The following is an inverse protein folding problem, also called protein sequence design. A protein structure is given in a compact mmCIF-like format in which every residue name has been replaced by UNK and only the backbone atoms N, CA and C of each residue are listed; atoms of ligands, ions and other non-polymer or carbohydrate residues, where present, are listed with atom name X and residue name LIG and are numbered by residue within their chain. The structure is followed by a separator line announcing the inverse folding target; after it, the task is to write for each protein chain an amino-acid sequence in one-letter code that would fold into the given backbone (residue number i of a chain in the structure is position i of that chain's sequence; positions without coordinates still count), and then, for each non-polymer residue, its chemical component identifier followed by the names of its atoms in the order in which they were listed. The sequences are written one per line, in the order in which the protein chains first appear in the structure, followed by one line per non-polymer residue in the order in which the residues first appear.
data_IF_534250903012
#
_entry.id   IF_534250903012
#
_cell.length_a   1.000
_cell.length_b   1.000
_cell.length_c   1.000
_cell.angle_alpha   90.00
_cell.angle_beta   90.00
_cell.angle_gamma   90.00
#
_symmetry.space_group_name_H-M   'P 1'
#
loop_
_entity.id
_entity.type
_entity.pdbx_description
1 polymer ?
#
# COMPACT_ATOMS: atom_id res chain seq x y z
N UNK A 1 -7.10 22.34 -33.23
CA UNK A 1 -7.30 21.17 -33.08
C UNK A 1 -6.51 20.51 -31.93
N UNK A 2 -6.96 19.82 -31.18
CA UNK A 2 -6.14 19.33 -30.07
C UNK A 2 -4.52 18.53 -30.12
N UNK A 3 -3.89 18.48 -29.44
CA UNK A 3 -2.46 18.53 -29.69
C UNK A 3 -2.36 17.08 -29.65
N UNK A 4 -2.88 16.62 -28.80
CA UNK A 4 -3.25 14.87 -28.21
C UNK A 4 -4.25 13.59 -28.15
N UNK A 5 -4.51 12.87 -28.00
CA UNK A 5 -6.05 12.22 -28.04
C UNK A 5 -5.96 12.12 -26.53
N UNK A 6 -4.95 12.19 -25.63
CA UNK A 6 -5.33 11.75 -24.61
C UNK A 6 -4.54 12.84 -23.62
N UNK A 7 -4.55 13.72 -22.66
CA UNK A 7 -3.65 13.88 -21.54
C UNK A 7 -3.91 13.43 -20.16
N UNK A 8 -2.54 12.76 -19.49
CA UNK A 8 -2.32 12.25 -18.19
C UNK A 8 -1.97 13.12 -17.42
N UNK A 9 -2.38 13.35 -16.16
CA UNK A 9 -1.36 13.96 -14.94
C UNK A 9 -1.16 13.22 -13.66
N UNK A 10 -0.11 13.08 -13.77
CA UNK A 10 0.44 12.03 -13.01
C UNK A 10 1.50 10.98 -13.52
N UNK A 11 2.57 10.74 -12.87
CA UNK A 11 3.32 9.71 -13.70
C UNK A 11 3.33 8.89 -12.35
N UNK A 12 2.69 8.74 -11.55
CA UNK A 12 2.77 7.52 -10.63
C UNK A 12 1.84 5.98 -11.27
N UNK A 13 1.64 4.84 -10.72
CA UNK A 13 1.09 3.64 -10.83
C UNK A 13 0.22 3.54 -11.86
N UNK A 14 -1.16 4.40 -11.50
CA UNK A 14 -1.78 5.04 -12.53
C UNK A 14 -1.53 5.14 -14.03
N UNK A 15 -0.85 6.50 -13.86
CA UNK A 15 -0.29 7.26 -14.88
C UNK A 15 0.59 6.84 -15.77
N UNK A 16 1.06 5.92 -15.58
CA UNK A 16 2.31 5.64 -16.19
C UNK A 16 2.08 3.84 -17.05
N UNK A 17 1.00 3.18 -16.39
CA UNK A 17 0.55 2.32 -16.58
C UNK A 17 -0.51 2.36 -18.04
N UNK A 18 -1.21 3.85 -17.35
CA UNK A 18 -2.16 4.08 -18.94
C UNK A 18 -2.15 4.62 -20.01
N UNK A 19 -0.60 5.54 -19.77
CA UNK A 19 0.11 6.00 -20.96
C UNK A 19 0.72 4.86 -21.82
N UNK A 20 1.35 4.35 -21.41
CA UNK A 20 1.96 2.78 -22.57
C UNK A 20 0.73 2.24 -22.92
N UNK A 21 -0.39 2.24 -22.25
CA UNK A 21 -1.34 1.20 -22.41
C UNK A 21 -2.65 1.84 -23.71
N UNK A 22 -2.71 3.66 -23.40
CA UNK A 22 -3.58 4.39 -24.46
C UNK A 22 -2.38 4.29 -25.47
N UNK A 23 -1.09 4.68 -25.88
CA UNK A 23 -0.29 4.81 -26.68
C UNK A 23 -0.30 3.39 -27.31
N UNK A 24 -0.03 2.29 -26.93
CA UNK A 24 -0.10 0.86 -27.53
C UNK A 24 -1.55 0.58 -28.10
N UNK A 25 -2.69 1.54 -27.59
CA UNK A 25 -3.96 1.11 -28.43
C UNK A 25 -4.37 2.08 -29.53
N UNK A 26 -3.23 2.86 -29.79
CA UNK A 26 -2.74 4.29 -30.64
C UNK A 26 -3.50 5.51 -30.38
N UNK A 27 -3.31 5.91 -29.26
CA UNK A 27 -3.73 7.37 -29.09
C UNK A 27 -2.43 7.97 -28.89
N UNK A 28 -2.47 9.00 -29.33
CA UNK A 28 -1.46 10.19 -29.14
C UNK A 28 -1.83 10.59 -27.79
N UNK A 29 -0.83 10.45 -26.93
CA UNK A 29 -0.25 10.30 -25.30
C UNK A 29 0.37 11.02 -24.92
N UNK A 30 0.22 11.85 -24.30
CA UNK A 30 0.77 12.83 -23.29
C UNK A 30 0.78 12.98 -21.53
N UNK A 31 2.00 12.01 -21.24
CA UNK A 31 1.88 12.25 -19.64
C UNK A 31 2.80 13.45 -19.27
N UNK A 32 1.82 14.04 -18.14
CA UNK A 32 2.65 15.69 -17.19
C UNK A 32 2.97 14.98 -15.74
N UNK A 33 4.33 15.15 -15.49
CA UNK A 33 4.69 14.32 -14.23
C UNK A 33 5.63 15.92 -13.68
N UNK A 34 5.44 16.22 -12.63
CA UNK A 34 5.62 17.40 -11.94
C UNK A 34 6.77 16.87 -11.32
N UNK A 35 7.60 15.83 -10.66
CA UNK A 35 8.99 14.84 -10.07
C UNK A 35 9.53 13.93 -10.84
N UNK A 36 9.01 13.23 -10.72
CA UNK A 36 9.76 11.54 -11.34
C UNK A 36 8.96 10.72 -11.88
N UNK A 37 9.09 10.25 -12.99
CA UNK A 37 8.14 9.02 -12.97
C UNK A 37 8.23 7.59 -12.07
N UNK A 38 6.81 7.16 -11.95
CA UNK A 38 7.20 5.92 -11.05
C UNK A 38 6.24 6.77 -9.45
N UNK A 39 5.62 8.09 -9.62
CA UNK A 39 5.24 8.79 -8.91
C UNK A 39 5.63 8.33 -6.88
N UNK A 40 4.85 8.37 -6.15
CA UNK A 40 5.12 7.94 -4.80
C UNK A 40 5.70 6.57 -4.64
N UNK A 41 4.81 5.91 -5.24
CA UNK A 41 4.91 4.19 -4.45
C UNK A 41 6.36 4.10 -5.40
N UNK A 42 6.71 4.42 -6.39
CA UNK A 42 8.24 3.98 -7.16
C UNK A 42 9.82 4.66 -6.19
N UNK A 43 9.76 6.62 -5.61
CA UNK A 43 10.04 6.91 -5.43
C UNK A 43 10.23 7.22 -3.72
N UNK A 44 9.32 7.39 -2.93
CA UNK A 44 9.41 7.71 -1.69
C UNK A 44 7.97 6.64 -0.98
N UNK A 45 7.81 5.39 -1.44
CA UNK A 45 6.98 4.61 -1.11
C UNK A 45 7.36 2.97 -1.02
N UNK A 46 6.23 2.47 -1.77
CA UNK A 46 6.95 0.85 -1.84
C UNK A 46 8.01 0.66 -1.92
N UNK A 47 8.71 0.32 -2.97
CA UNK A 47 9.96 0.39 -3.16
C UNK A 47 11.12 0.31 -2.55
N UNK A 48 11.53 1.51 -2.12
CA UNK A 48 12.74 2.42 -1.24
C UNK A 48 11.75 1.87 0.04
N UNK A 49 10.98 1.68 0.77
CA UNK A 49 10.65 0.41 2.19
C UNK A 49 10.88 -0.39 1.55
N UNK A 50 10.07 -1.29 1.08
CA UNK A 50 10.86 -2.54 0.42
C UNK A 50 12.18 -2.78 0.54
N UNK A 51 13.18 -2.38 0.00
CA UNK A 51 14.62 -2.51 -0.07
C UNK A 51 15.06 -2.03 1.22
N UNK A 52 14.59 -0.98 1.51
CA UNK A 52 14.77 -0.84 3.41
C UNK A 52 14.52 -2.26 4.22
N UNK A 53 13.45 -2.78 4.35
CA UNK A 53 12.98 -3.90 4.96
C UNK A 53 13.99 -5.08 4.93
N UNK A 54 13.93 -5.29 3.65
CA UNK A 54 14.65 -6.32 2.92
C UNK A 54 16.18 -6.40 3.60
N UNK A 55 16.79 -5.14 3.56
CA UNK A 55 18.53 -5.09 4.17
C UNK A 55 18.11 -5.25 5.64
N UNK A 56 17.37 -4.99 6.42
CA UNK A 56 16.91 -5.33 7.60
C UNK A 56 16.83 -6.76 8.31
N UNK A 57 16.24 -7.52 7.18
CA UNK A 57 15.76 -8.77 6.78
C UNK A 57 17.16 -9.79 7.09
N UNK A 58 18.26 -9.29 5.90
CA UNK A 58 19.35 -10.06 6.21
C UNK A 58 20.34 -9.21 7.29
N UNK A 59 19.92 -8.55 7.89
CA UNK A 59 20.72 -7.85 8.80
C UNK A 59 20.05 -9.16 10.19
N UNK A 60 19.17 -9.16 10.45
CA UNK A 60 18.48 -10.06 11.75
C UNK A 60 18.69 -11.37 10.87
N UNK A 61 18.87 -12.02 9.81
CA UNK A 61 19.03 -13.19 9.74
C UNK A 61 20.59 -13.63 10.27
N UNK A 62 21.44 -12.54 9.89
CA UNK A 62 22.96 -12.94 10.72
C UNK A 62 23.06 -12.97 12.24
N UNK A 63 22.28 -12.56 12.73
CA UNK A 63 21.90 -12.52 14.34
C UNK A 63 21.25 -13.92 14.58
N UNK A 64 20.31 -14.55 13.86
CA UNK A 64 19.64 -16.07 13.46
C UNK A 64 20.36 -17.21 12.93
N UNK A 65 21.55 -16.73 12.21
CA UNK A 65 22.54 -17.64 11.65
C UNK A 65 22.51 -18.80 12.52
N UNK A 66 23.23 -19.04 13.91
CA UNK A 66 22.60 -19.86 14.88
C UNK A 66 21.78 -20.88 14.65
N UNK A 67 21.04 -20.26 14.64
CA UNK A 67 20.09 -21.26 14.57
C UNK A 67 19.53 -22.44 12.98
N UNK A 68 20.58 -22.11 12.32
CA UNK A 68 20.61 -22.81 10.86
C UNK A 68 22.09 -23.28 11.10
N UNK A 69 22.53 -23.69 12.17
CA UNK A 69 24.07 -24.28 12.19
C UNK A 69 25.47 -23.36 11.33
N UNK A 70 25.11 -22.27 11.24
CA UNK A 70 25.78 -21.25 10.55
C UNK A 70 26.45 -20.11 11.41
N UNK A 71 27.94 -19.69 11.79
CA UNK A 71 28.63 -19.03 12.32
C UNK A 71 29.05 -17.70 11.84
N UNK A 72 28.03 -16.60 12.31
CA UNK A 72 28.06 -15.89 11.43
C UNK A 72 27.97 -14.19 11.98
N UNK A 73 28.80 -13.10 11.62
CA UNK A 73 28.22 -12.13 12.46
C UNK A 73 28.71 -10.72 11.88
N UNK A 74 27.86 -9.67 12.07
CA UNK A 74 27.99 -8.82 11.10
C UNK A 74 27.86 -7.37 12.30
N UNK A 75 29.38 -6.56 12.03
CA UNK A 75 29.08 -5.75 13.24
C UNK A 75 28.96 -4.42 13.20
N UNK A 76 28.33 -4.00 11.88
CA UNK A 76 27.75 -2.61 11.79
C UNK A 76 26.55 -2.56 11.04
N UNK A 77 25.69 -2.33 11.33
CA UNK A 77 24.32 -1.84 10.25
C UNK A 77 24.93 -0.58 9.28
N UNK A 78 25.03 -0.64 8.09
CA UNK A 78 25.51 1.12 7.72
C UNK A 78 24.61 1.98 6.92
N UNK A 79 24.67 2.37 7.84
CA UNK A 79 22.80 3.36 6.85
C UNK A 79 22.79 4.05 5.53
N UNK A 80 24.03 4.88 5.89
CA UNK A 80 24.22 5.32 4.34
C UNK A 80 24.85 4.06 3.13
N UNK A 81 24.89 2.79 3.05
CA UNK A 81 25.55 1.84 2.07
C UNK A 81 23.76 1.29 1.83
N UNK A 82 22.78 1.00 3.01
CA UNK A 82 21.66 0.94 2.88
C UNK A 82 20.73 1.95 1.85
N UNK A 83 21.00 2.79 1.95
CA UNK A 83 20.41 4.01 1.34
C UNK A 83 20.86 4.70 0.12
N UNK A 84 22.34 4.01 -0.40
CA UNK A 84 22.71 4.07 -1.50
C UNK A 84 22.25 2.97 -2.52
N UNK A 85 22.34 1.87 -1.58
CA UNK A 85 21.52 0.46 -2.39
C UNK A 85 19.84 0.98 -2.80
N UNK A 86 19.26 1.05 -1.53
CA UNK A 86 17.52 2.28 -2.01
C UNK A 86 17.65 2.86 -3.38
N UNK A 87 18.78 3.72 -3.26
CA UNK A 87 18.82 4.91 -4.40
C UNK A 87 18.97 4.53 -5.76
N UNK A 88 19.99 3.63 -5.59
CA UNK A 88 20.46 2.09 -7.09
C UNK A 88 19.24 1.58 -7.53
N UNK A 89 18.53 0.95 -6.48
CA UNK A 89 16.85 -0.09 -7.10
C UNK A 89 16.19 1.26 -7.18
N UNK A 90 16.02 2.23 -6.81
CA UNK A 90 14.60 3.35 -7.27
C UNK A 90 15.32 4.34 -8.68
N UNK A 91 16.35 4.41 -8.88
CA UNK A 91 16.87 4.61 -10.34
C UNK A 91 16.86 3.83 -11.28
N UNK A 92 17.35 2.41 -11.00
CA UNK A 92 17.27 1.36 -12.20
C UNK A 92 15.76 1.28 -12.49
N UNK A 93 14.21 1.09 -11.79
CA UNK A 93 13.19 1.48 -12.03
C UNK A 93 12.60 2.28 -12.95
N UNK A 94 12.92 3.28 -12.06
CA UNK A 94 12.62 4.76 -12.95
C UNK A 94 13.43 4.88 -14.23
N UNK A 95 14.59 4.38 -14.64
CA UNK A 95 15.09 4.40 -15.82
C UNK A 95 14.33 3.48 -16.36
N UNK A 96 13.51 2.29 -16.23
CA UNK A 96 12.99 1.40 -16.68
C UNK A 96 11.63 1.62 -17.50
N UNK A 97 11.26 2.12 -16.16
CA UNK A 97 9.14 3.11 -17.03
C UNK A 97 9.79 4.55 -17.59
N UNK A 98 10.72 5.03 -17.95
CA UNK A 98 11.51 5.72 -18.81
C UNK A 98 11.43 5.25 -20.40
N UNK A 99 11.97 4.33 -19.91
CA UNK A 99 12.30 3.16 -21.43
C UNK A 99 10.75 2.86 -21.71
N UNK A 100 10.15 2.28 -20.88
CA UNK A 100 8.40 1.99 -21.38
C UNK A 100 8.05 3.01 -22.17
N UNK A 101 8.23 4.43 -21.68
CA UNK A 101 7.32 5.54 -22.20
C UNK A 101 7.66 5.83 -23.48
N UNK A 102 9.33 6.06 -23.61
CA UNK A 102 9.82 5.92 -24.98
C UNK A 102 9.44 4.82 -26.36
N UNK A 103 9.53 3.53 -25.63
CA UNK A 103 9.00 2.39 -26.41
C UNK A 103 7.93 2.76 -26.76
N UNK A 104 6.82 3.21 -25.93
CA UNK A 104 5.31 2.97 -26.69
C UNK A 104 5.04 4.28 -27.29
N UNK A 105 5.98 5.07 -27.37
CA UNK A 105 5.43 6.67 -28.28
C UNK A 105 4.70 7.53 -27.43
N UNK A 106 5.32 7.42 -26.08
CA UNK A 106 4.23 8.42 -25.24
C UNK A 106 5.27 9.45 -24.85
N UNK A 107 4.54 10.60 -25.34
CA UNK A 107 5.33 12.11 -25.17
C UNK A 107 5.12 12.57 -23.22
N UNK A 108 6.30 12.63 -23.24
CA UNK A 108 6.44 12.78 -21.35
C UNK A 108 7.07 14.62 -20.93
N UNK A 109 5.96 15.14 -20.34
CA UNK A 109 6.57 16.45 -19.85
C UNK A 109 6.73 16.39 -18.61
N UNK A 110 8.06 17.18 -17.86
CA UNK A 110 8.38 17.06 -16.76
C UNK A 110 7.88 18.83 -16.54
N UNK A 111 7.24 18.47 -15.57
CA UNK A 111 6.18 20.40 -14.94
C UNK A 111 5.44 19.89 -14.01
N UNK A 112 5.00 21.09 -13.66
CA UNK A 112 3.10 21.03 -12.59
C UNK A 112 2.19 21.21 -13.85
N UNK A 113 1.40 20.30 -14.21
CA UNK A 113 0.25 20.90 -14.90
C UNK A 113 -0.61 21.41 -14.30
N UNK A 114 -1.19 22.32 -14.95
CA UNK A 114 -2.66 23.28 -14.50
C UNK A 114 -3.68 23.23 -15.64
N UNK A 115 -4.56 22.72 -14.89
CA UNK A 115 -5.88 22.25 -15.60
C UNK A 115 -6.53 23.90 -16.00
N UNK A 116 -6.82 24.28 -17.24
CA UNK A 116 -7.91 25.06 -17.15
C UNK A 116 -9.00 25.82 -17.47
N UNK A 117 -9.77 26.44 -16.98
CA UNK A 117 -11.51 25.74 -17.74
C UNK A 117 -11.81 25.48 -18.70
N UNK A 118 -12.71 24.73 -18.67
CA UNK A 118 -12.62 24.12 -20.51
C UNK A 118 -13.99 25.15 -20.86
N UNK A 119 -13.12 25.70 -22.73
CA UNK A 119 -13.66 26.85 -22.49
C UNK A 119 -15.16 25.92 -24.36
N UNK A 120 -15.07 24.55 -23.89
CA UNK A 120 -15.85 23.98 -25.06
C UNK A 120 -16.00 22.49 -24.42
N UNK A 121 -17.23 21.73 -24.32
CA UNK A 121 -17.65 20.96 -24.05
C UNK A 121 -16.41 19.77 -24.65
N UNK A 122 -15.96 19.06 -24.20
CA UNK A 122 -14.72 17.53 -24.76
C UNK A 122 -13.77 18.21 -25.42
N UNK A 123 -12.78 19.78 -25.23
CA UNK A 123 -11.91 19.80 -24.95
C UNK A 123 -11.17 20.35 -23.72
N UNK A 124 -10.06 19.69 -23.44
CA UNK A 124 -9.17 19.96 -22.24
C UNK A 124 -8.47 20.63 -22.41
N UNK A 125 -7.48 21.63 -21.17
CA UNK A 125 -6.78 22.45 -21.33
C UNK A 125 -6.02 22.22 -20.33
N UNK A 126 -4.52 21.83 -20.55
CA UNK A 126 -3.64 21.81 -19.50
C UNK A 126 -2.14 22.47 -19.76
N UNK A 127 -1.81 23.66 -19.17
CA UNK A 127 -0.77 24.18 -19.11
C UNK A 127 0.62 23.91 -18.49
N UNK A 128 1.81 24.00 -18.87
CA UNK A 128 2.70 23.36 -18.45
C UNK A 128 3.45 24.74 -18.31
N UNK A 129 4.37 25.15 -17.38
CA UNK A 129 5.21 26.83 -17.73
C UNK A 129 4.28 27.48 -18.92
N UNK A 130 4.73 27.57 -20.03
CA UNK A 130 4.22 28.47 -21.25
C UNK A 130 3.90 27.58 -21.83
N UNK A 131 3.81 26.51 -22.08
CA UNK A 131 3.02 25.83 -23.04
C UNK A 131 1.90 25.17 -22.55
N UNK A 132 1.24 25.24 -23.47
CA UNK A 132 -0.80 24.61 -23.23
C UNK A 132 -1.02 23.42 -24.42
N UNK A 133 -1.32 22.39 -23.55
CA UNK A 133 -1.42 21.07 -24.85
C UNK A 133 -3.31 20.98 -24.62
N UNK A 134 -3.62 20.65 -25.59
CA UNK A 134 -5.04 20.09 -25.35
C UNK A 134 -5.19 18.76 -25.75
N UNK A 135 -6.54 18.22 -25.39
CA UNK A 135 -7.06 17.05 -25.72
C UNK A 135 -8.37 16.37 -25.34
N UNK A 136 -9.58 16.04 -26.08
CA UNK A 136 -10.57 15.66 -26.09
C UNK A 136 -10.64 14.51 -24.77
N UNK A 137 -9.41 14.28 -24.07
CA UNK A 137 -9.61 13.21 -22.74
C UNK A 137 -8.62 13.37 -21.79
N UNK A 138 -9.19 13.49 -20.65
CA UNK A 138 -8.14 13.69 -19.24
C UNK A 138 -8.17 12.39 -18.58
N UNK A 139 -6.95 11.86 -18.71
CA UNK A 139 -6.81 10.94 -17.13
C UNK A 139 -6.37 11.65 -16.11
N UNK A 140 -7.17 11.44 -14.90
CA UNK A 140 -6.58 12.23 -13.31
C UNK A 140 -6.27 11.40 -12.97
N UNK A 141 -4.63 11.43 -12.82
CA UNK A 141 -3.66 10.71 -11.90
C UNK A 141 -2.77 11.35 -10.85
N UNK A 142 -3.02 12.68 -10.19
CA UNK A 142 -2.57 13.20 -9.25
C UNK A 142 -2.08 12.26 -7.98
N UNK A 143 -3.01 10.93 -7.53
CA UNK A 143 -2.14 10.67 -6.49
C UNK A 143 -2.85 11.36 -5.01
N UNK A 144 -1.98 10.93 -3.94
CA UNK A 144 -2.01 11.26 -2.48
C UNK A 144 -0.87 11.68 -2.36
N UNK A 145 -0.98 12.92 -0.92
CA UNK A 145 -0.37 13.00 0.24
C UNK A 145 -0.15 12.75 1.47
N UNK A 146 0.83 12.89 2.50
CA UNK A 146 0.34 12.37 3.42
C UNK A 146 -0.45 13.60 4.25
N UNK A 147 -1.12 12.67 5.26
CA UNK A 147 -2.20 13.71 5.97
C UNK A 147 -1.75 14.35 7.00
N UNK A 148 -1.55 15.38 7.13
CA UNK A 148 -1.03 15.85 8.45
C UNK A 148 -1.74 16.71 8.83
N UNK A 149 -2.17 16.02 10.65
CA UNK A 149 -3.44 16.29 11.24
C UNK A 149 -2.81 18.07 12.25
N UNK A 150 -3.67 18.60 12.29
CA UNK A 150 -3.39 19.65 13.08
C UNK A 150 -2.66 19.20 14.83
N UNK A 151 -1.24 19.13 15.01
CA UNK A 151 -1.39 18.63 15.97
C UNK A 151 -0.39 19.85 16.96
N UNK A 152 -0.74 20.62 18.08
CA UNK A 152 -0.36 21.08 19.11
C UNK A 152 1.86 21.23 19.07
N UNK A 153 2.33 21.42 18.73
CA UNK A 153 3.68 21.52 18.53
C UNK A 153 4.35 21.09 17.56
N UNK A 154 3.65 20.63 16.73
CA UNK A 154 4.12 19.54 15.22
C UNK A 154 5.04 20.78 14.31
N UNK A 155 4.97 22.20 14.20
CA UNK A 155 5.53 22.75 13.71
C UNK A 155 6.65 23.30 14.15
N UNK A 156 6.84 22.97 16.02
CA UNK A 156 8.35 23.41 16.27
C UNK A 156 9.37 22.14 16.48
N UNK A 157 8.96 20.92 15.78
CA UNK A 157 10.04 19.43 15.88
C UNK A 157 10.09 19.57 14.28
N UNK A 158 11.56 18.70 14.39
CA UNK A 158 11.68 18.04 13.44
C UNK A 158 11.24 17.02 12.76
N UNK A 159 9.84 16.41 12.75
CA UNK A 159 9.40 15.26 12.51
C UNK A 159 9.40 14.96 10.89
N UNK A 160 9.53 13.69 10.91
CA UNK A 160 9.21 12.51 9.48
C UNK A 160 8.42 12.26 9.07
N UNK A 161 7.85 12.23 8.00
CA UNK A 161 7.05 11.45 7.21
C UNK A 161 7.39 9.84 6.53
N UNK A 162 6.96 9.30 6.11
CA UNK A 162 7.50 8.59 5.50
C UNK A 162 8.42 8.75 4.22
N UNK A 163 8.39 9.76 3.93
CA UNK A 163 9.54 10.47 2.98
C UNK A 163 10.64 10.57 3.45
N UNK A 164 10.93 12.03 4.75
CA UNK A 164 12.22 12.09 5.81
C UNK A 164 12.93 10.81 6.05
N UNK A 165 11.70 10.00 6.54
CA UNK A 165 12.15 8.29 7.30
C UNK A 165 13.28 7.97 6.17
N UNK A 166 12.96 7.73 4.75
CA UNK A 166 13.01 6.95 3.86
C UNK A 166 14.03 7.80 3.51
N UNK A 167 14.99 9.10 3.48
CA UNK A 167 16.19 9.72 3.37
C UNK A 167 16.85 9.54 4.50
N UNK A 168 16.94 9.12 5.54
CA UNK A 168 17.69 9.32 6.60
C UNK A 168 18.86 8.51 6.57
N UNK A 169 19.86 9.17 6.76
CA UNK A 169 21.49 8.56 6.92
C UNK A 169 21.59 8.27 8.20
N UNK A 170 21.01 8.65 9.16
CA UNK A 170 21.08 8.11 10.40
C UNK A 170 20.07 7.16 11.35
N UNK A 171 20.56 6.58 12.41
CA UNK A 171 19.51 5.29 12.94
C UNK A 171 19.67 6.19 14.22
N UNK A 172 17.43 6.58 14.90
CA UNK A 172 17.88 7.31 16.14
C UNK A 172 18.20 6.60 16.83
N UNK A 173 18.18 6.49 18.09
CA UNK A 173 18.32 5.88 19.22
C UNK A 173 16.49 5.58 19.56
N UNK A 174 15.77 6.07 19.51
CA UNK A 174 14.26 6.18 19.72
C UNK A 174 13.44 6.89 18.61
N UNK A 175 12.22 6.37 18.31
CA UNK A 175 11.10 6.82 17.22
C UNK A 175 9.66 6.49 18.27
N UNK A 176 8.96 7.52 18.05
CA UNK A 176 7.40 7.77 18.35
C UNK A 176 6.94 7.64 16.83
N UNK A 177 6.25 6.31 16.55
CA UNK A 177 5.71 6.50 15.15
C UNK A 177 3.77 6.98 15.47
N UNK A 178 3.80 8.06 15.16
CA UNK A 178 1.95 8.11 15.44
C UNK A 178 1.42 8.13 14.15
N UNK A 179 0.58 6.32 14.71
CA UNK A 179 -0.50 5.92 13.61
C UNK A 179 -0.03 4.42 13.48
N UNK A 180 -0.49 3.57 13.50
CA UNK A 180 -0.12 2.03 13.46
C UNK A 180 -1.05 1.19 12.29
N UNK A 181 -0.91 1.90 10.78
CA UNK A 181 -1.52 1.75 10.13
C UNK A 181 -0.19 0.99 9.51
N UNK A 182 -0.46 0.63 7.80
CA UNK A 182 0.42 -0.44 7.21
C UNK A 182 1.98 0.49 7.31
N UNK A 183 2.25 1.55 6.95
CA UNK A 183 2.93 2.35 6.59
C UNK A 183 4.08 2.22 8.19
N UNK A 184 3.38 2.77 9.23
CA UNK A 184 3.43 3.21 10.39
C UNK A 184 3.88 1.36 10.98
N UNK A 185 3.79 0.32 10.87
CA UNK A 185 3.87 -0.96 10.96
C UNK A 185 4.93 -1.69 9.95
N UNK A 186 5.46 -1.03 9.11
CA UNK A 186 6.67 -1.12 8.05
C UNK A 186 7.24 -0.65 8.71
N UNK A 187 7.49 0.59 9.03
CA UNK A 187 8.53 1.38 9.80
C UNK A 187 9.52 0.69 10.94
N UNK A 188 7.76 0.56 11.75
CA UNK A 188 8.22 0.09 13.02
C UNK A 188 9.16 -1.38 13.15
N UNK A 189 8.72 -2.19 11.81
CA UNK A 189 9.64 -3.74 12.20
C UNK A 189 11.29 -2.54 11.27
N UNK A 190 10.95 -2.18 10.37
CA UNK A 190 12.76 -2.19 10.15
C UNK A 190 13.42 -1.17 11.19
N UNK A 191 13.04 -0.47 11.70
CA UNK A 191 13.29 0.17 12.94
C UNK A 191 13.71 -0.51 14.28
N UNK A 192 12.66 -1.24 14.52
CA UNK A 192 12.99 -2.07 15.75
C UNK A 192 14.41 -3.62 15.03
N UNK A 193 13.98 -3.99 13.78
CA UNK A 193 15.18 -4.88 13.48
C UNK A 193 16.41 -4.13 13.45
N UNK A 194 16.73 -2.92 13.39
CA UNK A 194 18.26 -2.52 13.70
C UNK A 194 18.54 -1.74 14.73
N UNK A 195 17.74 -2.15 15.76
CA UNK A 195 18.14 -2.16 17.28
C UNK A 195 17.60 -0.59 17.47
N UNK A 196 16.56 0.12 16.87
CA UNK A 196 15.75 1.36 17.98
C UNK A 196 14.85 1.09 18.79
N UNK A 197 14.51 1.86 19.98
CA UNK A 197 13.49 1.76 20.58
C UNK A 197 12.10 2.37 19.61
N UNK A 198 11.40 1.83 19.73
CA UNK A 198 10.26 1.99 19.25
C UNK A 198 9.12 1.79 19.65
N UNK A 199 7.96 3.20 19.65
CA UNK A 199 6.77 3.24 20.27
C UNK A 199 5.85 3.50 18.86
N UNK A 200 4.58 3.00 19.03
CA UNK A 200 3.77 2.61 17.89
C UNK A 200 2.34 3.27 19.14
N UNK A 201 2.04 4.61 18.75
CA UNK A 201 0.80 5.23 18.65
C UNK A 201 -0.36 5.44 17.94
N UNK A 202 -1.74 4.59 18.40
CA UNK A 202 -2.51 4.42 17.29
C UNK A 202 -3.80 4.48 18.60
N UNK A 203 -4.26 5.61 17.97
CA UNK A 203 -5.82 5.90 18.67
C UNK A 203 -7.00 4.97 18.37
N UNK A 204 -7.05 3.86 17.09
CA UNK A 204 -7.50 2.77 17.18
C UNK A 204 -7.76 1.77 18.22
N UNK A 205 -8.44 0.64 18.64
CA UNK A 205 -8.15 -0.22 19.40
C UNK A 205 -7.28 -1.22 18.79
N UNK A 206 -6.89 -1.34 17.34
CA UNK A 206 -5.71 -2.28 17.21
C UNK A 206 -5.17 -1.54 15.83
N UNK A 207 -4.11 -2.23 15.83
CA UNK A 207 -3.20 -1.80 14.82
C UNK A 207 -3.38 -2.00 13.43
N UNK A 208 -3.17 -1.86 12.06
CA UNK A 208 -4.20 -2.28 11.12
C UNK A 208 -5.11 -1.63 10.63
N UNK A 209 -5.61 -0.66 11.21
CA UNK A 209 -6.81 -0.76 10.77
C UNK A 209 -7.51 -1.02 9.18
N UNK A 210 -8.69 -1.63 9.22
CA UNK A 210 -8.67 -1.91 7.96
C UNK A 210 -8.83 -3.51 7.24
N UNK A 211 -7.43 -3.70 8.05
CA UNK A 211 -7.65 -5.10 7.96
C UNK A 211 -8.08 -6.21 9.11
N UNK A 212 -8.14 -7.13 8.74
CA UNK A 212 -8.65 -8.01 9.72
C UNK A 212 -8.34 -8.28 11.17
N UNK A 213 -8.64 -7.69 12.10
CA UNK A 213 -8.27 -7.33 13.87
C UNK A 213 -7.47 -8.32 14.40
N UNK A 214 -7.88 -9.62 14.17
CA UNK A 214 -7.15 -11.07 14.59
C UNK A 214 -5.63 -10.82 14.67
N UNK A 215 -5.69 -10.67 12.82
CA UNK A 215 -4.07 -10.57 11.77
C UNK A 215 -3.57 -9.02 12.82
N UNK A 216 -4.55 -8.17 12.86
CA UNK A 216 -3.44 -6.66 13.45
C UNK A 216 -2.58 -7.49 15.25
N UNK A 217 -4.06 -8.06 15.80
CA UNK A 217 -3.62 -8.19 17.55
C UNK A 217 -2.28 -9.74 17.21
N UNK A 218 -2.71 -10.58 16.32
CA UNK A 218 -1.00 -11.20 16.11
C UNK A 218 0.02 -10.70 15.77
N UNK A 219 0.07 -9.66 14.71
CA UNK A 219 1.27 -9.09 14.94
C UNK A 219 1.92 -8.41 15.63
N UNK A 220 0.95 -7.42 16.74
CA UNK A 220 1.45 -6.60 17.18
C UNK A 220 1.70 -7.70 18.76
N UNK A 221 1.08 -8.75 18.70
CA UNK A 221 1.93 -9.65 20.02
C UNK A 221 3.13 -9.86 19.92
N UNK A 222 3.48 -10.88 18.19
CA UNK A 222 4.81 -10.40 17.93
C UNK A 222 5.79 -9.42 18.00
N UNK A 223 5.77 -8.04 17.70
CA UNK A 223 6.21 -7.48 18.10
C UNK A 223 6.62 -6.63 18.98
N UNK A 224 5.32 -7.11 20.23
CA UNK A 224 5.42 -6.49 21.72
C UNK A 224 6.98 -7.38 22.01
N UNK A 225 6.85 -9.23 21.61
CA UNK A 225 7.84 -9.89 22.12
C UNK A 225 9.40 -9.15 21.70
N UNK A 226 9.30 -8.62 20.81
CA UNK A 226 10.55 -7.91 19.88
C UNK A 226 10.58 -6.59 20.52
N UNK A 227 10.22 -6.11 21.36
CA UNK A 227 10.35 -5.04 22.41
C UNK A 227 9.82 -3.74 21.87
N UNK A 228 9.07 -3.73 20.83
CA UNK A 228 8.39 -2.66 20.58
C UNK A 228 6.79 -2.31 21.61
N UNK A 229 6.85 -1.14 22.22
CA UNK A 229 5.74 -0.66 22.82
C UNK A 229 4.52 -0.28 22.11
N UNK A 230 3.50 -0.32 22.47
CA UNK A 230 2.34 0.02 21.89
C UNK A 230 1.46 0.43 23.24
N UNK A 231 0.50 1.80 22.07
CA UNK A 231 -0.02 2.18 22.97
C UNK A 231 -1.41 2.87 21.95
N UNK A 232 -2.40 1.67 22.22
CA UNK A 232 -3.38 1.26 21.47
C UNK A 232 -4.68 2.48 22.22
N UNK A 233 -5.79 3.34 21.58
CA UNK A 233 -6.21 3.82 21.96
C UNK A 233 -5.89 5.24 22.53
N UNK A 234 -4.75 5.60 22.21
CA UNK A 234 -3.96 6.51 22.68
C UNK A 234 -4.04 8.17 21.76
N UNK A 235 -5.15 9.07 22.04
CA UNK A 235 -5.06 10.18 21.19
C UNK A 235 -3.73 11.18 21.24
N UNK A 236 -2.92 11.58 20.25
CA UNK A 236 -1.58 12.23 20.99
C UNK A 236 -2.23 13.65 20.70
N UNK A 237 -2.03 14.44 22.15
CA UNK A 237 -2.43 15.78 22.31
C UNK A 237 -1.53 16.87 21.67
N UNK A 238 -0.68 17.08 22.38
CA UNK A 238 1.00 17.73 21.39
C UNK A 238 1.89 16.81 21.20
N UNK A 239 2.87 17.81 20.63
CA UNK A 239 4.18 16.99 20.66
C UNK A 239 5.49 18.15 20.78
N UNK A 240 6.55 17.74 21.17
CA UNK A 240 7.78 18.68 21.62
C UNK A 240 8.94 18.21 21.74
N UNK A 241 10.13 18.98 21.77
CA UNK A 241 11.34 18.19 21.36
C UNK A 241 11.49 17.03 22.67
N UNK A 242 11.47 17.01 24.07
CA UNK A 242 11.07 15.68 24.52
C UNK A 242 10.63 14.55 24.76
N UNK A 243 9.54 14.67 23.40
CA UNK A 243 8.17 12.89 22.82
C UNK A 243 7.27 13.98 22.59
N UNK A 244 6.38 13.04 22.78
CA UNK A 244 4.81 12.62 22.39
C UNK A 244 3.76 12.74 23.53
N UNK A 245 3.69 13.82 23.40
CA UNK A 245 1.95 13.97 24.50
C UNK A 245 0.76 12.72 24.01
N UNK A 246 0.88 12.05 24.81
CA UNK A 246 -0.89 11.03 24.71
C UNK A 246 -1.47 11.10 25.62
N UNK A 247 -3.31 11.29 25.92
CA UNK A 247 -3.69 10.96 26.07
C UNK A 247 -4.87 9.44 26.05
N UNK A 248 -4.86 8.75 27.29
CA UNK A 248 -5.75 7.52 27.33
C UNK A 248 -6.88 8.16 28.74
N UNK A 249 -8.11 8.28 28.40
CA UNK A 249 -9.10 8.26 29.44
C UNK A 249 -8.56 9.37 29.99
N UNK A 250 -8.88 9.64 31.71
CA UNK A 250 -8.30 10.79 32.10
C UNK A 250 -7.24 11.11 32.41
N UNK A 251 -5.96 10.21 32.08
CA UNK A 251 -4.47 10.10 32.17
C UNK A 251 -4.26 10.66 30.73
N UNK A 252 -2.85 11.86 31.28
CA UNK A 252 -2.10 12.33 30.17
C UNK A 252 -0.56 11.65 30.60
N UNK A 253 0.43 11.45 29.43
CA UNK A 253 1.46 11.68 30.29
C UNK A 253 2.52 11.92 28.36
N UNK A 254 3.87 11.82 28.62
CA UNK A 254 4.77 12.19 27.74
C UNK A 254 5.71 11.08 27.23
N UNK A 255 5.88 10.61 26.22
CA UNK A 255 6.47 9.57 25.58
C UNK A 255 7.75 9.79 24.90
N UNK A 256 8.61 9.76 25.62
CA UNK A 256 10.05 10.33 25.46
C UNK A 256 10.33 9.47 24.39
N UNK A 257 11.20 10.48 23.69
CA UNK A 257 11.25 10.14 22.16
C UNK A 257 12.64 11.01 21.62
N UNK A 258 13.70 10.55 20.90
CA UNK A 258 14.49 11.65 19.75
C UNK A 258 13.69 11.85 18.67
N UNK A 259 12.92 10.78 17.57
CA UNK A 259 12.08 11.18 16.49
C UNK A 259 10.80 10.85 16.91
N UNK A 260 10.12 11.79 15.66
CA UNK A 260 8.79 11.46 15.60
C UNK A 260 8.36 11.26 14.38
N UNK A 261 7.63 9.60 14.08
CA UNK A 261 7.52 9.54 12.56
C UNK A 261 5.64 9.61 12.31
N UNK A 262 5.07 10.53 11.47
CA UNK A 262 3.81 10.82 11.25
C UNK A 262 3.11 9.81 9.70
N UNK A 263 2.62 8.96 10.69
CA UNK A 263 1.93 8.13 9.67
C UNK A 263 0.12 7.67 9.53
N UNK A 264 -0.28 8.92 9.80
CA UNK A 264 -1.62 8.48 10.18
C UNK A 264 -2.88 8.76 9.17
N UNK A 265 -2.18 8.23 8.11
CA UNK A 265 -3.23 8.13 6.71
C UNK A 265 -2.61 9.13 5.31
N UNK A 266 -3.20 9.03 4.81
CA UNK A 266 -2.80 9.93 3.07
C UNK A 266 -4.20 10.61 2.88
N UNK A 267 -4.17 11.53 1.86
CA UNK A 267 -4.97 12.21 1.07
C UNK A 267 -4.86 11.99 -0.12
N UNK A 268 -5.97 12.13 -1.01
CA UNK A 268 -6.22 12.31 -2.70
C UNK A 268 -5.90 14.34 -2.76
N UNK A 269 -4.98 14.06 -3.72
CA UNK A 269 -4.48 15.69 -4.19
C UNK A 269 -5.58 15.60 -5.32
N UNK A 270 -6.70 16.72 -4.72
CA UNK A 270 -7.97 17.22 -5.47
C UNK A 270 -7.71 18.56 -5.79
N UNK A 271 -6.96 19.51 -4.82
CA UNK A 271 -7.19 21.23 -4.90
C UNK A 271 -7.40 21.39 -6.27
N UNK A 272 -5.90 21.00 -7.10
CA UNK A 272 -6.02 22.08 -8.64
C UNK A 272 -6.74 20.98 -9.53
N UNK A 273 -7.71 20.86 -9.33
CA UNK A 273 -8.75 19.99 -10.05
C UNK A 273 -10.31 20.48 -10.43
N UNK A 274 -10.10 21.98 -9.06
CA UNK A 274 -11.47 22.52 -8.91
C UNK A 274 -11.83 23.20 -10.29
N UNK A 275 -10.95 23.95 -11.17
CA UNK A 275 -11.49 24.21 -12.84
C UNK A 275 -12.09 23.34 -13.52
N UNK A 276 -12.24 22.28 -13.72
CA UNK A 276 -13.19 20.88 -13.70
C UNK A 276 -14.48 21.10 -13.17
N UNK A 277 -14.79 21.34 -11.65
CA UNK A 277 -16.14 20.78 -11.33
C UNK A 277 -16.70 19.48 -11.06
N UNK A 278 -16.13 18.99 -10.78
CA UNK A 278 -16.01 17.58 -10.84
C UNK A 278 -16.92 17.37 -9.33
N UNK A 279 -17.67 15.82 -9.55
CA UNK A 279 -18.24 15.24 -8.27
C UNK A 279 -17.18 14.53 -7.64
N UNK A 280 -17.51 14.88 -6.32
CA UNK A 280 -16.63 14.18 -5.52
C UNK A 280 -17.12 13.40 -4.26
N UNK A 281 -16.15 12.14 -4.15
CA UNK A 281 -17.07 11.53 -3.04
C UNK A 281 -16.07 11.18 -1.87
N UNK A 282 -16.68 11.58 -0.64
CA UNK A 282 -15.83 11.98 0.51
C UNK A 282 -14.13 12.84 -0.37
N UNK A 283 -12.97 12.44 -0.11
CA UNK A 283 -12.23 13.67 -0.54
C UNK A 283 -11.55 13.21 -1.51
N UNK A 284 -12.11 12.21 -2.48
CA UNK A 284 -11.64 12.09 -3.81
C UNK A 284 -12.54 12.03 -4.59
N UNK A 285 -11.96 12.30 -5.83
CA UNK A 285 -12.86 12.24 -7.18
C UNK A 285 -13.51 10.84 -7.29
N UNK A 286 -15.09 11.47 -7.65
CA UNK A 286 -15.99 10.45 -8.00
C UNK A 286 -15.88 9.95 -8.81
N UNK A 287 -16.06 8.76 -9.42
CA UNK A 287 -15.83 7.75 -10.39
C UNK A 287 -16.95 6.69 -10.76
N UNK A 288 -17.38 6.40 -11.52
CA UNK A 288 -18.46 5.22 -12.32
C UNK A 288 -17.68 3.72 -11.86
N UNK A 289 -17.82 2.53 -12.38
CA UNK A 289 -17.23 1.11 -12.52
C UNK A 289 -16.47 1.37 -13.78
N UNK A 290 -16.48 1.92 -15.00
CA UNK A 290 -15.94 2.30 -15.88
C UNK A 290 -14.72 3.28 -15.86
N UNK A 291 -14.13 4.10 -14.40
CA UNK A 291 -13.42 4.99 -14.38
C UNK A 291 -13.97 6.34 -14.41
N UNK A 292 -14.94 6.87 -15.35
CA UNK A 292 -15.72 7.83 -15.67
C UNK A 292 -16.01 8.98 -14.26
N UNK A 293 -15.20 9.97 -14.74
CA UNK A 293 -16.37 11.11 -13.64
C UNK A 293 -17.28 11.37 -14.54
N UNK A 294 -18.50 12.86 -13.81
CA UNK A 294 -18.93 13.93 -13.91
C UNK A 294 -18.83 14.50 -15.50
N UNK A 295 -17.56 14.33 -15.60
CA UNK A 295 -17.59 15.11 -16.91
C UNK A 295 -17.54 14.35 -18.13
N UNK A 296 -17.98 14.60 -19.20
CA UNK A 296 -17.72 13.42 -20.45
C UNK A 296 -15.53 13.87 -21.01
N UNK A 297 -15.34 12.25 -21.18
CA UNK A 297 -14.00 12.38 -21.61
C UNK A 297 -12.77 12.32 -20.32
N UNK A 298 -13.67 12.92 -19.65
CA UNK A 298 -12.79 13.17 -18.06
C UNK A 298 -12.78 11.35 -17.13
N UNK A 299 -11.43 11.12 -16.85
CA UNK A 299 -11.41 9.93 -16.19
C UNK A 299 -10.38 9.99 -14.96
N UNK A 300 -10.23 9.18 -13.87
CA UNK A 300 -9.84 9.26 -12.91
C UNK A 300 -9.50 7.82 -12.09
N UNK A 301 -8.35 7.74 -11.90
CA UNK A 301 -7.56 6.15 -11.45
C UNK A 301 -6.68 6.53 -10.53
N UNK A 302 -6.26 5.65 -9.35
CA UNK A 302 -4.98 5.95 -8.51
C UNK A 302 -5.83 6.39 -7.29
N UNK A 303 -4.63 6.68 -6.45
CA UNK A 303 -5.24 7.45 -5.07
C UNK A 303 -6.07 9.03 -4.94
N UNK A 304 -5.55 9.29 -6.07
CA UNK A 304 -6.96 10.48 -6.61
C UNK A 304 -8.49 10.49 -6.45
N UNK A 305 -8.92 9.06 -6.73
CA UNK A 305 -10.09 8.71 -6.61
C UNK A 305 -10.60 8.57 -5.13
N UNK A 306 -9.78 7.75 -4.35
CA UNK A 306 -10.19 7.93 -2.69
C UNK A 306 -10.70 6.54 -2.33
N UNK A 307 -10.97 5.50 -3.42
CA UNK A 307 -11.50 4.09 -3.14
C UNK A 307 -10.10 3.22 -2.23
N UNK A 308 -9.21 3.06 -3.46
CA UNK A 308 -8.00 2.56 -2.84
C UNK A 308 -6.32 3.54 -2.84
N UNK A 309 -5.88 3.47 -1.49
CA UNK A 309 -5.07 3.64 -1.76
C UNK A 309 -3.49 2.89 -2.09
N UNK A 310 -3.80 1.92 -3.10
CA UNK A 310 -2.91 0.73 -3.63
C UNK A 310 -2.89 0.69 -4.55
N UNK A 311 -0.99 0.97 -4.84
CA UNK A 311 -0.70 0.95 -6.42
C UNK A 311 -0.50 -0.15 -7.71
N UNK A 312 -1.05 -1.35 -7.13
CA UNK A 312 -1.59 -2.33 -7.70
C UNK A 312 -3.51 -2.22 -8.01
N UNK A 313 -4.41 -1.48 -7.43
CA UNK A 313 -5.15 -1.01 -7.35
C UNK A 313 -5.27 0.10 -8.59
N UNK A 314 -4.66 1.11 -8.18
CA UNK A 314 -4.04 2.12 -9.46
C UNK A 314 -3.85 1.60 -10.68
N UNK A 315 -3.13 0.16 -10.71
CA UNK A 315 -2.80 -0.37 -12.13
C UNK A 315 -4.16 -0.27 -12.69
N UNK A 316 -5.09 -1.21 -12.15
CA UNK A 316 -6.43 -1.93 -12.57
C UNK A 316 -7.48 -0.79 -12.72
N UNK A 317 -7.39 0.04 -12.03
CA UNK A 317 -8.23 1.18 -12.55
C UNK A 317 -7.53 2.04 -13.95
N UNK A 318 -6.12 2.26 -13.93
CA UNK A 318 -6.17 2.81 -15.02
C UNK A 318 -6.46 2.03 -16.22
N UNK A 319 -5.83 0.91 -16.39
CA UNK A 319 -6.59 -0.30 -17.31
C UNK A 319 -7.47 -0.32 -17.98
N UNK A 320 -8.30 -0.11 -16.90
CA UNK A 320 -10.08 -0.09 -17.18
C UNK A 320 -10.99 1.34 -17.65
N UNK A 321 -9.98 2.46 -17.18
CA UNK A 321 -10.18 3.76 -18.02
C UNK A 321 -9.90 3.54 -19.30
N UNK A 322 -8.53 3.33 -19.58
CA UNK A 322 -7.95 3.18 -20.98
C UNK A 322 -9.07 2.38 -22.25
N UNK A 323 -9.04 1.11 -21.25
CA UNK A 323 -9.77 0.26 -22.53
C UNK A 323 -11.43 0.35 -22.60
N UNK A 324 -11.78 1.62 -21.45
CA UNK A 324 -12.86 2.52 -21.98
C UNK A 324 -12.84 3.36 -22.80
N UNK A 325 -11.47 4.49 -23.16
CA UNK A 325 -11.25 4.98 -24.02
C UNK A 325 -10.82 4.25 -25.38
N UNK A 326 -10.51 3.42 -25.27
CA UNK A 326 -10.28 2.45 -26.38
C UNK A 326 -12.30 1.85 -26.84
N UNK A 327 -12.83 2.26 -26.34
CA UNK A 327 -14.20 1.53 -26.45
C UNK A 327 -14.54 0.05 -25.95
N UNK A 328 -13.74 -0.20 -25.22
CA UNK A 328 -14.19 -1.50 -24.75
C UNK A 328 -15.12 -1.24 -23.51
N UNK A 329 -15.97 -2.25 -23.18
CA UNK A 329 -16.48 -2.86 -21.94
C UNK A 329 -15.82 -3.15 -20.42
N UNK A 330 -14.91 -2.29 -20.40
CA UNK A 330 -14.15 -2.54 -19.22
C UNK A 330 -15.09 -2.32 -17.32
N UNK A 331 -15.08 -2.95 -16.76
CA UNK A 331 -15.37 -2.37 -15.24
C UNK A 331 -14.11 -2.95 -14.03
N UNK A 332 -14.11 -1.95 -13.43
CA UNK A 332 -13.83 -1.84 -12.02
C UNK A 332 -14.19 -2.89 -10.93
N UNK A 333 -13.98 -3.81 -10.17
CA UNK A 333 -14.03 -4.89 -9.30
C UNK A 333 -13.25 -4.63 -8.06
N UNK A 334 -13.71 -3.85 -7.26
CA UNK A 334 -12.93 -3.86 -5.20
C UNK A 334 -13.10 -5.94 -4.56
N UNK A 335 -13.88 -6.13 -4.98
CA UNK A 335 -14.05 -7.29 -4.07
C UNK A 335 -12.75 -8.70 -3.53
N UNK A 336 -12.00 -8.08 -4.72
CA UNK A 336 -10.90 -8.97 -4.40
C UNK A 336 -9.27 -8.37 -4.77
N UNK A 337 -9.38 -6.86 -3.95
CA UNK A 337 -7.84 -6.20 -3.95
C UNK A 337 -7.17 -6.79 -2.79
N UNK A 338 -6.21 -7.29 -2.59
CA UNK A 338 -5.24 -7.94 -1.77
C UNK A 338 -4.31 -6.64 -1.23
N UNK A 339 -4.86 -6.48 0.22
CA UNK A 339 -3.80 -5.62 1.09
C UNK A 339 -2.76 -6.39 1.77
N UNK A 340 -1.15 -5.74 1.88
CA UNK A 340 0.04 -6.48 2.10
C UNK A 340 0.79 -5.81 2.87
N UNK A 341 0.65 -6.19 4.52
CA UNK A 341 2.37 -5.80 5.32
C UNK A 341 3.03 -6.12 5.01
N UNK A 342 4.84 -5.75 4.66
CA UNK A 342 5.59 -6.33 4.43
C UNK A 342 7.09 -6.42 5.42
N UNK A 343 5.93 -6.59 7.10
CA UNK A 343 6.57 -6.85 7.99
C UNK A 343 7.53 -8.24 7.98
N UNK A 344 8.15 -8.63 9.18
CA UNK A 344 8.44 -10.21 9.21
C UNK A 344 7.96 -10.32 10.88
N UNK A 345 6.92 -11.55 10.85
CA UNK A 345 5.93 -12.53 9.79
C UNK A 345 5.41 -10.94 8.81
N UNK A 346 5.18 -11.12 7.58
CA UNK A 346 4.03 -10.35 6.93
C UNK A 346 2.66 -10.55 7.02
N UNK A 347 1.52 -9.71 7.34
CA UNK A 347 0.28 -9.84 6.78
C UNK A 347 -0.08 -9.77 5.34
N UNK A 348 -0.69 -10.74 5.44
CA UNK A 348 -1.97 -10.54 4.17
C UNK A 348 -3.13 -10.79 3.80
N UNK A 349 -4.09 -10.10 3.62
CA UNK A 349 -5.48 -10.25 3.57
C UNK A 349 -6.45 -9.85 1.90
N UNK A 350 -7.40 -10.64 1.68
CA UNK A 350 -8.14 -9.99 0.82
C UNK A 350 -9.93 -10.99 0.93
N UNK A 351 -10.30 -9.83 0.47
CA UNK A 351 -12.04 -9.91 0.34
C UNK A 351 -12.39 -9.64 1.99
N UNK A 352 -13.44 -9.85 2.16
CA UNK A 352 -14.17 -9.23 3.80
C UNK A 352 -13.37 -10.12 4.97
N UNK A 353 -13.32 -9.15 6.00
CA UNK A 353 -13.08 -9.55 7.49
C UNK A 353 -13.68 -10.12 8.08
N UNK A 354 -13.49 -10.90 8.76
CA UNK A 354 -14.09 -11.59 9.86
C UNK A 354 -14.86 -10.32 10.50
N UNK A 355 -14.62 -8.95 10.76
CA UNK A 355 -14.90 -7.77 11.75
C UNK A 355 -16.17 -7.35 10.72
N UNK A 356 -15.80 -6.87 9.19
CA UNK A 356 -17.40 -6.38 8.34
C UNK A 356 -18.17 -7.76 8.37
N UNK A 357 -18.24 -9.16 8.27
CA UNK A 357 -19.02 -10.13 8.36
C UNK A 357 -19.89 -10.25 9.41
N UNK A 358 -19.38 -10.04 10.15
CA UNK A 358 -19.83 -9.65 11.38
C UNK A 358 -20.75 -8.49 11.56
N UNK A 359 -20.46 -7.52 10.90
CA UNK A 359 -20.82 -6.31 11.28
C UNK A 359 -22.69 -6.25 10.34
N UNK A 360 -22.28 -6.77 8.96
CA UNK A 360 -23.28 -6.87 8.08
C UNK A 360 -23.65 -7.98 8.50
N UNK A 361 -23.87 -8.89 9.39
CA UNK A 361 -24.82 -10.34 9.80
C UNK A 361 -24.65 -10.84 8.45
N UNK A 362 -23.61 -11.52 7.54
CA UNK A 362 -23.43 -12.49 6.77
C UNK A 362 -22.92 -13.60 7.60
N UNK A 363 -23.80 -14.40 7.12
CA UNK A 363 -23.29 -15.99 7.81
C UNK A 363 -21.78 -16.44 7.13
N UNK A 364 -20.86 -17.02 7.50
CA UNK A 364 -19.87 -17.33 7.17
C UNK A 364 -19.15 -18.78 7.95
N UNK A 365 -18.44 -19.54 7.90
CA UNK A 365 -17.75 -20.93 8.59
C UNK A 365 -16.29 -20.41 8.35
N UNK A 366 -15.72 -19.78 9.26
CA UNK A 366 -14.41 -19.93 9.99
C UNK A 366 -13.48 -21.10 10.10
N UNK A 367 -12.28 -21.17 8.84
CA UNK A 367 -11.53 -21.98 8.39
C UNK A 367 -10.19 -21.56 8.69
N UNK A 368 -9.71 -22.21 10.02
CA UNK A 368 -8.33 -21.47 10.54
C UNK A 368 -6.93 -22.53 10.80
N UNK A 369 -6.23 -22.73 10.07
CA UNK A 369 -4.77 -23.80 10.88
C UNK A 369 -3.59 -22.68 10.94
N UNK A 370 -2.53 -23.06 11.85
CA UNK A 370 -1.32 -22.90 11.64
C UNK A 370 -0.52 -23.01 10.62
N UNK A 371 0.36 -22.03 9.81
CA UNK A 371 1.47 -22.27 8.92
C UNK A 371 2.19 -23.45 9.29
N UNK A 372 2.32 -24.02 10.25
CA UNK A 372 3.63 -25.06 10.18
C UNK A 372 2.55 -26.17 10.27
N UNK A 373 1.21 -25.78 9.75
CA UNK A 373 0.53 -27.62 8.39
C UNK A 373 1.50 -27.08 7.50
N UNK A 374 1.73 -26.86 6.88
CA UNK A 374 2.39 -26.50 5.96
C UNK A 374 4.57 -27.15 6.22
N UNK A 375 4.83 -28.14 5.53
CA UNK A 375 6.23 -28.56 6.31
C UNK A 375 7.13 -27.85 6.08
N UNK A 376 6.81 -27.53 4.62
CA UNK A 376 8.01 -26.41 4.20
C UNK A 376 8.19 -24.68 4.99
N UNK A 377 6.80 -24.35 5.65
CA UNK A 377 7.07 -23.26 6.54
C UNK A 377 7.79 -23.44 7.54
N UNK A 378 7.99 -25.13 8.46
CA UNK A 378 8.30 -25.58 9.33
C UNK A 378 9.83 -25.39 9.08
N UNK A 379 10.38 -26.50 8.08
CA UNK A 379 11.68 -26.33 7.54
C UNK A 379 12.24 -24.73 7.54
N UNK A 380 11.84 -23.77 7.33
CA UNK A 380 12.00 -22.54 6.75
C UNK A 380 12.13 -21.30 7.85
N UNK A 381 11.12 -21.39 8.84
CA UNK A 381 11.07 -20.93 10.15
C UNK A 381 10.79 -21.36 11.10
N UNK A 382 10.97 -22.93 11.59
CA UNK A 382 10.94 -23.25 12.73
C UNK A 382 9.81 -23.33 13.96
N UNK A 383 9.99 -22.43 14.68
CA UNK A 383 9.13 -22.54 15.64
C UNK A 383 8.37 -20.90 15.63
N UNK A 384 8.23 -20.27 14.64
CA UNK A 384 7.72 -18.90 13.77
C UNK A 384 6.17 -19.00 13.94
N UNK A 385 5.43 -18.29 14.77
CA UNK A 385 4.30 -18.00 14.58
C UNK A 385 3.76 -17.37 13.54
N UNK A 386 2.38 -18.26 12.94
CA UNK A 386 1.56 -17.91 11.06
C UNK A 386 0.09 -18.41 11.81
N UNK A 387 -0.04 -17.91 10.61
CA UNK A 387 -2.21 -18.43 10.88
C UNK A 387 -2.59 -18.39 9.44
N UNK A 388 -3.34 -19.07 8.83
CA UNK A 388 -3.93 -18.83 7.41
C UNK A 388 -5.61 -18.53 8.08
N UNK A 389 -6.08 -17.82 7.45
CA UNK A 389 -7.79 -17.78 8.31
C UNK A 389 -8.65 -17.75 6.68
N UNK A 390 -9.51 -18.42 6.51
CA UNK A 390 -10.40 -17.95 5.20
C UNK A 390 -11.94 -18.33 5.63
N UNK A 391 -12.49 -17.56 5.29
CA UNK A 391 -13.72 -17.39 5.43
C UNK A 391 -15.11 -17.89 4.39
N UNK A 392 -15.79 -19.01 4.61
CA UNK A 392 -16.42 -19.86 3.92
C UNK A 392 -17.59 -19.15 3.63
N UNK A 393 -18.86 -18.72 2.78
CA UNK A 393 -20.42 -18.87 3.08
C UNK A 393 -20.89 -20.03 3.08
N UNK A 394 -22.10 -19.87 3.12
CA UNK A 394 -23.09 -21.04 3.31
C UNK A 394 -23.05 -22.04 2.13
N UNK A 395 -22.71 -21.15 0.71
CA UNK A 395 -22.79 -21.46 -0.52
C UNK A 395 -21.54 -22.66 -0.88
N UNK A 396 -20.16 -21.77 0.30
CA UNK A 396 -18.99 -22.25 -0.45
C UNK A 396 -18.39 -21.26 -1.21
N UNK A 397 -18.74 -20.13 -1.22
CA UNK A 397 -18.23 -19.07 -1.82
C UNK A 397 -16.99 -18.69 -0.55
N UNK A 398 -15.73 -18.30 -1.56
CA UNK A 398 -14.82 -17.93 -0.44
C UNK A 398 -15.19 -15.99 -0.11
N UNK A 399 -15.12 -16.08 1.15
CA UNK A 399 -16.01 -14.24 1.63
C UNK A 399 -15.08 -13.19 1.65
N UNK A 400 -13.44 -14.40 2.29
CA UNK A 400 -11.97 -13.69 2.40
C UNK A 400 -11.24 -14.35 3.14
N UNK A 401 -9.88 -14.22 3.35
CA UNK A 401 -8.85 -14.96 3.48
C UNK A 401 -7.54 -14.03 4.08
N UNK A 402 -7.49 -14.16 5.43
CA UNK A 402 -6.10 -13.28 5.86
C UNK A 402 -5.52 -14.14 6.82
N UNK A 403 -3.99 -13.58 6.37
CA UNK A 403 -2.40 -14.45 6.73
C UNK A 403 -1.63 -14.01 7.65
N UNK A 404 -0.91 -14.63 8.58
CA UNK A 404 -0.08 -14.26 9.20
C UNK A 404 1.38 -14.86 8.85
N UNK A 405 2.00 -14.75 8.19
CA UNK A 405 3.70 -15.68 7.82
C UNK A 405 4.13 -15.75 6.87
N UNK A 406 5.40 -16.05 6.75
CA UNK A 406 5.68 -15.65 5.41
C UNK A 406 5.69 -16.68 4.39
N UNK A 407 5.35 -16.49 3.05
CA UNK A 407 5.50 -16.02 2.46
C UNK A 407 3.73 -15.00 2.33
N UNK A 408 3.28 -14.43 3.00
CA UNK A 408 1.83 -14.58 3.00
C UNK A 408 1.38 -13.09 1.42
N UNK A 409 2.17 -12.47 1.54
CA UNK A 409 2.55 -11.62 0.40
C UNK A 409 2.12 -11.97 -1.09
N UNK A 410 2.44 -13.69 -0.98
CA UNK A 410 2.76 -14.03 -2.32
C UNK A 410 1.52 -15.21 -2.41
N UNK A 411 1.25 -15.65 -1.42
CA UNK A 411 0.04 -16.76 -1.19
C UNK A 411 -1.30 -15.94 -1.33
N UNK A 412 -1.24 -14.85 -1.01
CA UNK A 412 -2.99 -14.21 -1.40
C UNK A 412 -3.14 -14.00 -2.60
N UNK A 413 -2.39 -14.08 -3.42
CA UNK A 413 -3.07 -13.83 -4.89
C UNK A 413 -4.15 -15.11 -5.46
N UNK A 414 -3.76 -16.36 -5.03
CA UNK A 414 -4.39 -17.61 -5.03
C UNK A 414 -5.93 -17.50 -4.85
N UNK A 415 -6.40 -17.18 -3.26
CA UNK A 415 -7.40 -16.52 -2.51
C UNK A 415 -8.06 -15.30 -3.78
N UNK A 416 -7.20 -13.79 -4.22
CA UNK A 416 -7.53 -13.06 -5.00
C UNK A 416 -8.28 -13.59 -5.63
N UNK A 417 -7.36 -14.55 -6.64
CA UNK A 417 -8.26 -14.97 -8.00
C UNK A 417 -9.33 -15.97 -7.71
N UNK A 418 -9.20 -17.03 -7.12
CA UNK A 418 -10.62 -17.54 -6.40
C UNK A 418 -12.25 -16.61 -6.42
N UNK A 419 -11.63 -15.50 -5.46
CA UNK A 419 -12.95 -14.26 -5.37
C UNK A 419 -13.41 -13.91 -6.61
N UNK A 420 -12.28 -13.30 -7.49
CA UNK A 420 -12.44 -12.41 -8.27
C UNK A 420 -12.85 -13.29 -9.57
N UNK A 421 -12.82 -14.62 -9.60
CA UNK A 421 -13.75 -15.70 -10.73
C UNK A 421 -14.79 -16.15 -10.16
N UNK A 422 -14.97 -16.04 -8.79
CA UNK A 422 -16.32 -17.04 -7.94
C UNK A 422 -16.03 -18.58 -8.44
N UNK A 423 -14.68 -18.76 -7.80
CA UNK A 423 -14.45 -20.21 -7.64
C UNK A 423 -14.68 -20.35 -6.49
N UNK A 424 -15.21 -21.42 -6.32
CA UNK A 424 -15.72 -21.91 -4.70
C UNK A 424 -14.44 -22.92 -4.31
N UNK A 425 -14.78 -22.82 -2.89
CA UNK A 425 -13.86 -23.56 -1.77
C UNK A 425 -13.17 -24.75 -2.17
N UNK A 426 -14.39 -25.70 -2.76
CA UNK A 426 -14.23 -27.05 -2.83
C UNK A 426 -13.10 -27.22 -3.89
N UNK A 427 -13.81 -26.49 -5.69
CA UNK A 427 -12.87 -26.36 -6.63
C UNK A 427 -11.66 -26.16 -6.51
N UNK A 428 -11.56 -25.03 -5.53
CA UNK A 428 -9.89 -24.38 -4.78
C UNK A 428 -9.22 -25.65 -4.29
N UNK A 429 -9.92 -26.56 -3.38
CA UNK A 429 -8.87 -27.26 -2.71
C UNK A 429 -9.05 -28.72 -3.67
N UNK A 430 -10.02 -28.77 -4.68
CA UNK A 430 -9.13 -30.08 -5.36
C UNK A 430 -8.25 -29.51 -6.40
N UNK A 431 -7.67 -28.56 -7.15
CA UNK A 431 -6.35 -28.35 -7.17
C UNK A 431 -5.33 -28.65 -6.73
N UNK A 432 -4.06 -29.39 -7.58
CA UNK A 432 -2.86 -30.50 -6.96
C UNK A 432 -2.06 -28.97 -6.86
N UNK A 433 -1.91 -28.74 -5.28
CA UNK A 433 -0.53 -28.16 -4.64
C UNK A 433 0.81 -28.55 -4.90
N UNK A 434 1.63 -27.83 -5.27
CA UNK A 434 2.96 -28.50 -5.07
C UNK A 434 3.28 -28.87 -3.83
N UNK A 435 4.18 -30.04 -3.78
CA UNK A 435 4.58 -30.27 -2.64
C UNK A 435 6.24 -30.48 -2.70
N UNK A 436 7.23 -29.87 -1.66
CA UNK A 436 6.39 -29.21 -0.64
C UNK A 436 6.89 -27.63 -0.58
N UNK A 437 5.85 -26.79 0.12
CA UNK A 437 5.57 -25.64 -0.38
C UNK A 437 4.68 -25.17 0.75
N UNK A 438 4.68 -23.72 0.85
CA UNK A 438 4.05 -22.94 1.93
C UNK A 438 2.27 -22.69 1.17
N UNK A 439 2.50 -22.87 -0.09
CA UNK A 439 0.93 -22.69 -0.30
C UNK A 439 -0.15 -23.98 0.38
N UNK A 440 0.73 -24.43 0.33
CA UNK A 440 -0.39 -26.34 0.28
C UNK A 440 -0.93 -25.87 1.56
N UNK A 441 -1.30 -24.56 2.41
CA UNK A 441 -1.68 -24.24 3.69
C UNK A 441 -2.75 -23.90 3.30
N UNK A 442 -3.25 -23.19 2.18
CA UNK A 442 -4.40 -22.88 1.64
C UNK A 442 -5.43 -23.94 1.50
N UNK A 443 -5.02 -25.52 1.03
CA UNK A 443 -5.98 -26.56 0.77
C UNK A 443 -6.10 -26.99 2.16
N UNK A 444 -4.81 -26.93 2.78
CA UNK A 444 -5.12 -27.74 4.02
C UNK A 444 -6.02 -26.79 5.02
N UNK A 445 -6.22 -25.60 4.96
CA UNK A 445 -6.93 -24.54 5.67
C UNK A 445 -8.54 -24.71 5.16
N UNK A 446 -8.93 -25.32 3.57
CA UNK A 446 -10.38 -24.93 3.15
C UNK A 446 -10.63 -26.39 4.20
N UNK A 447 -10.06 -27.42 3.83
CA UNK A 447 -10.37 -28.83 3.97
C UNK A 447 -10.33 -29.51 5.67
N UNK A 448 -9.95 -28.36 6.47
CA UNK A 448 -10.31 -28.14 7.83
C UNK A 448 -11.29 -28.51 7.95
N UNK A 449 -11.64 -28.39 9.62
CA UNK A 449 -12.62 -28.71 10.10
C UNK A 449 -13.28 -27.19 10.64
N UNK A 450 -14.09 -26.58 10.65
CA UNK A 450 -15.13 -25.17 10.54
C UNK A 450 -14.70 -24.84 12.00
N UNK A 451 -14.30 -23.61 12.70
CA UNK A 451 -13.84 -23.24 14.03
C UNK A 451 -15.06 -22.45 14.69
N UNK A 452 -15.47 -22.74 15.58
CA UNK A 452 -16.89 -22.33 16.52
C UNK A 452 -16.72 -20.76 16.77
#
# INVERSE_FOLDING_TARGET
MPTHDLIILGGGPAGYTAAERAARGGLNTLLIEKRALGGVCLNEGCIPTKTLLYSAKIWHLTEDAKKYGIEASADQFLMDKVNARKNKVVRKLVAGIKGKMTNAGVTVVTGEGEILPPTTPEEYSVKVGEETYTAPRLLLASGSETSIPPIPGLDTVDYWTSREALESKELPKSIAIIGGGVIGMEFAAFYNRVGVEVHVIEMLPEILGGMDSEMGALLRAEYTKLGVKFYLRHKVTSVAPEGVTVEFEDNSFVIPTERILLSVGRRPVTEKLSPLGLEMEGRGVKVDATMRTSLPGVYAAGDVTGYSLLAHTAVREAEVAVDNMLGKDARMSYQAIPGIIYTQPEVAGVGMTEDQLKKEGISYRKHQLPMAFAGRFVAENEMANGVCKILIGEDDTLLGAHMLGNPASELIIVIAVAIERGIKAHELASVVFPHPTVGEIIKETIESSPIA
#
